data_IF_615640349279
#
_entry.id   IF_615640349279
#
_cell.length_a   1.000
_cell.length_b   1.000
_cell.length_c   1.000
_cell.angle_alpha   90.00
_cell.angle_beta   90.00
_cell.angle_gamma   90.00
#
_symmetry.space_group_name_H-M   'P 1'
#
loop_
_entity.id
_entity.type
_entity.pdbx_description
1 polymer ?
#
# COMPACT_ATOMS: atom_id res chain seq x y z
N UNK A 1 -41.96 15.71 -27.76
CA UNK A 1 -41.60 15.90 -26.36
C UNK A 1 -40.37 14.99 -25.96
N UNK A 2 -39.18 15.36 -26.11
CA UNK A 2 -37.70 14.81 -25.65
C UNK A 2 -37.78 14.99 -23.89
N UNK A 3 -37.88 14.52 -23.82
CA UNK A 3 -37.66 14.32 -21.98
C UNK A 3 -36.27 14.40 -21.56
N UNK A 4 -35.62 15.49 -21.60
CA UNK A 4 -34.46 15.93 -21.03
C UNK A 4 -34.24 15.56 -19.66
N UNK A 5 -33.63 14.32 -19.36
CA UNK A 5 -33.17 13.77 -17.99
C UNK A 5 -32.46 15.17 -17.33
N UNK A 6 -33.68 15.64 -16.31
CA UNK A 6 -32.30 16.86 -15.32
C UNK A 6 -30.94 16.10 -15.16
N UNK A 7 -29.89 16.76 -15.20
CA UNK A 7 -28.51 16.23 -14.70
C UNK A 7 -29.00 15.77 -13.13
N UNK A 8 -28.29 14.50 -13.45
CA UNK A 8 -28.37 13.79 -11.82
C UNK A 8 -27.18 14.60 -11.18
N UNK A 9 -27.48 15.44 -10.05
CA UNK A 9 -27.02 15.79 -8.95
C UNK A 9 -25.32 14.80 -8.21
N UNK A 10 -24.59 15.06 -8.87
CA UNK A 10 -23.56 13.99 -8.22
C UNK A 10 -22.65 14.33 -7.57
N UNK A 11 -22.13 13.70 -6.02
CA UNK A 11 -20.96 14.74 -5.28
C UNK A 11 -19.38 14.69 -5.96
N UNK A 12 -19.02 16.10 -5.81
CA UNK A 12 -17.77 16.45 -5.85
C UNK A 12 -16.95 17.06 -4.63
N UNK A 13 -15.70 16.75 -4.76
CA UNK A 13 -14.64 17.39 -3.86
C UNK A 13 -14.20 18.56 -4.46
N UNK A 14 -14.11 19.57 -3.54
CA UNK A 14 -13.91 20.89 -4.03
C UNK A 14 -12.75 21.26 -3.40
N UNK A 15 -11.47 21.28 -4.40
CA UNK A 15 -9.78 21.88 -3.40
C UNK A 15 -9.53 23.00 -3.37
N UNK A 16 -9.82 24.20 -2.17
CA UNK A 16 -9.52 25.65 -2.29
C UNK A 16 -8.28 25.74 -1.75
N UNK A 17 -7.13 26.60 -2.44
CA UNK A 17 -5.75 27.28 -2.23
C UNK A 17 -6.36 28.60 -1.13
N UNK A 18 -5.89 28.29 0.36
CA UNK A 18 -5.80 29.09 1.39
C UNK A 18 -4.49 29.59 1.41
N UNK A 19 -3.84 31.01 1.72
CA UNK A 19 -3.06 31.35 1.73
C UNK A 19 -3.16 31.86 3.23
N UNK A 20 -2.46 31.90 4.81
CA UNK A 20 -2.57 32.50 5.86
C UNK A 20 -1.15 33.45 6.16
N UNK A 21 -0.86 34.05 5.23
CA UNK A 21 0.23 34.77 5.82
C UNK A 21 0.29 36.18 4.86
N UNK A 22 -0.04 37.24 5.38
CA UNK A 22 0.63 38.80 4.54
C UNK A 22 1.66 38.13 3.22
N UNK A 23 1.39 38.22 2.56
CA UNK A 23 2.46 37.75 1.28
C UNK A 23 2.36 39.00 -0.34
N UNK A 24 3.36 39.58 -0.55
CA UNK A 24 3.17 40.82 -1.78
C UNK A 24 3.05 39.49 -2.98
N UNK A 25 2.58 40.29 -3.82
CA UNK A 25 1.70 40.76 -4.91
C UNK A 25 2.84 39.35 -5.75
N UNK A 26 4.06 39.75 -5.63
CA UNK A 26 5.04 38.82 -6.80
C UNK A 26 4.80 37.44 -6.61
N UNK A 27 5.29 37.50 -5.32
CA UNK A 27 4.70 35.68 -4.35
C UNK A 27 2.84 35.48 -4.43
N UNK A 28 2.31 36.03 -4.77
CA UNK A 28 0.91 35.70 -5.17
C UNK A 28 0.62 34.87 -6.21
N UNK A 29 1.80 36.24 -7.19
CA UNK A 29 1.44 35.78 -8.86
C UNK A 29 2.07 34.09 -9.50
N UNK A 30 3.40 33.78 -8.73
CA UNK A 30 4.07 32.49 -8.72
C UNK A 30 3.14 31.46 -7.78
N UNK A 31 2.37 31.70 -6.68
CA UNK A 31 1.69 30.96 -6.67
C UNK A 31 0.72 29.98 -7.57
N UNK A 32 -0.49 31.49 -8.05
CA UNK A 32 -1.08 31.25 -8.82
C UNK A 32 -0.59 30.78 -9.76
N UNK A 33 0.50 30.93 -11.19
CA UNK A 33 0.85 30.33 -12.04
C UNK A 33 1.18 28.86 -11.60
N UNK A 34 1.99 28.65 -10.45
CA UNK A 34 2.05 27.61 -10.11
C UNK A 34 0.79 26.81 -9.65
N UNK A 35 -0.19 26.95 -9.63
CA UNK A 35 -1.79 26.35 -9.37
C UNK A 35 -1.93 25.75 -10.64
N UNK A 36 -2.39 27.04 -11.60
CA UNK A 36 -2.10 26.63 -13.08
C UNK A 36 -1.73 25.61 -13.79
N UNK A 37 -0.30 25.82 -13.27
CA UNK A 37 0.40 24.81 -14.19
C UNK A 37 0.21 23.23 -13.98
N UNK A 38 -0.06 23.34 -12.30
CA UNK A 38 -0.48 21.80 -11.58
C UNK A 38 -1.86 21.11 -12.47
N UNK A 39 -2.95 22.11 -12.44
CA UNK A 39 -3.89 21.92 -13.22
C UNK A 39 -3.69 21.43 -14.88
N UNK A 40 -3.07 22.39 -15.14
CA UNK A 40 -2.23 21.99 -16.84
C UNK A 40 -1.72 20.18 -17.29
N UNK A 41 -0.41 20.36 -16.32
CA UNK A 41 -0.47 18.25 -16.13
C UNK A 41 -1.48 17.80 -15.71
N UNK A 42 -2.55 18.02 -15.10
CA UNK A 42 -3.32 17.23 -14.38
C UNK A 42 -4.39 16.79 -14.94
N UNK A 43 -5.20 17.94 -16.16
CA UNK A 43 -6.34 17.51 -17.25
C UNK A 43 -5.94 17.00 -18.27
N UNK A 44 -5.31 17.11 -18.45
CA UNK A 44 -5.04 15.21 -19.39
C UNK A 44 -4.93 14.14 -19.01
N UNK A 45 -4.50 13.72 -17.70
CA UNK A 45 -4.23 12.41 -17.19
C UNK A 45 -5.79 11.96 -17.35
N UNK A 46 -5.60 10.43 -17.60
CA UNK A 46 -6.65 9.64 -17.93
C UNK A 46 -6.29 8.40 -17.44
N UNK A 47 -6.07 7.43 -16.36
CA UNK A 47 -6.35 6.29 -15.92
C UNK A 47 -7.12 5.79 -14.66
N UNK A 48 -7.21 4.55 -14.62
CA UNK A 48 -8.22 4.33 -13.59
C UNK A 48 -7.52 4.49 -12.17
N UNK A 49 -6.57 4.81 -12.15
CA UNK A 49 -5.54 4.94 -10.51
C UNK A 49 -5.08 6.29 -10.45
N UNK A 50 -5.73 7.19 -11.19
CA UNK A 50 -5.29 8.08 -11.06
C UNK A 50 -6.57 9.51 -11.43
N UNK A 51 -6.59 10.29 -9.54
CA UNK A 51 -8.07 10.68 -9.48
C UNK A 51 -8.18 11.70 -10.56
N UNK A 52 -9.49 12.00 -11.64
CA UNK A 52 -9.22 12.58 -12.36
C UNK A 52 -9.86 14.08 -11.80
N UNK A 53 -8.98 15.37 -13.12
CA UNK A 53 -9.76 16.69 -12.65
C UNK A 53 -10.75 17.12 -13.35
N UNK A 54 -11.98 16.89 -13.06
CA UNK A 54 -13.51 17.23 -14.01
C UNK A 54 -13.70 18.53 -13.82
N UNK A 55 -13.14 19.50 -12.62
CA UNK A 55 -13.26 21.17 -13.36
C UNK A 55 -12.09 21.97 -12.65
N UNK A 56 -12.02 23.00 -13.21
CA UNK A 56 -11.47 24.29 -12.04
C UNK A 56 -12.86 25.27 -12.08
N UNK A 57 -12.45 25.90 -11.05
CA UNK A 57 -13.50 26.60 -10.45
C UNK A 57 -12.31 28.50 -10.58
N UNK A 58 -12.67 29.45 -10.90
CA UNK A 58 -12.41 30.75 -10.85
C UNK A 58 -12.98 31.60 -10.31
N UNK A 59 -13.98 31.58 -9.59
CA UNK A 59 -14.45 32.16 -9.26
C UNK A 59 -14.07 32.68 -7.46
N UNK A 60 -14.60 33.60 -7.07
CA UNK A 60 -13.72 34.28 -6.02
C UNK A 60 -14.59 33.39 -4.60
N UNK A 61 -15.24 32.77 -4.87
CA UNK A 61 -16.45 32.60 -3.45
C UNK A 61 -15.08 31.52 -2.72
N UNK A 62 -14.42 30.15 -3.42
CA UNK A 62 -13.64 29.49 -3.07
C UNK A 62 -12.25 30.33 -2.75
N UNK A 63 -12.15 31.46 -2.68
CA UNK A 63 -10.53 32.53 -2.59
C UNK A 63 -10.00 32.96 -3.75
N UNK A 64 -9.33 33.10 -3.58
CA UNK A 64 -8.18 34.16 -4.50
C UNK A 64 -7.68 33.06 -5.52
N UNK A 65 -7.12 31.72 -5.71
CA UNK A 65 -6.67 31.17 -6.80
C UNK A 65 -7.75 30.30 -7.30
N UNK A 66 -7.30 29.46 -8.24
CA UNK A 66 -8.69 28.83 -8.85
C UNK A 66 -8.26 27.48 -7.72
N UNK A 67 -9.79 27.00 -7.32
CA UNK A 67 -10.27 25.81 -6.67
C UNK A 67 -10.37 24.54 -7.76
N UNK A 68 -9.90 23.67 -7.51
CA UNK A 68 -10.07 21.90 -8.65
C UNK A 68 -11.52 21.05 -7.46
N UNK A 69 -11.81 20.89 -8.81
CA UNK A 69 -13.24 19.71 -8.79
C UNK A 69 -12.40 18.09 -9.28
N UNK A 70 -12.81 17.26 -8.26
CA UNK A 70 -12.77 15.72 -8.47
C UNK A 70 -13.88 15.37 -8.08
N UNK A 71 -14.16 13.75 -8.45
CA UNK A 71 -15.11 12.79 -7.92
C UNK A 71 -15.01 13.02 -6.46
N UNK A 72 -15.91 12.95 -5.56
CA UNK A 72 -15.72 12.80 -3.84
C UNK A 72 -15.59 10.80 -4.01
N UNK A 73 -14.73 10.44 -3.04
CA UNK A 73 -14.01 9.95 -3.05
C UNK A 73 -14.74 9.08 -1.85
N UNK A 74 -15.68 8.46 -1.83
CA UNK A 74 -16.97 7.74 -0.04
C UNK A 74 -15.96 7.24 0.67
N UNK A 75 -14.84 6.62 0.47
CA UNK A 75 -13.81 5.72 1.31
C UNK A 75 -12.63 6.84 1.64
N UNK A 76 -12.87 7.87 1.38
CA UNK A 76 -11.73 8.64 1.87
C UNK A 76 -9.99 8.69 1.05
N UNK A 77 -9.59 8.51 2.10
CA UNK A 77 -7.49 8.37 2.08
C UNK A 77 -7.51 6.85 2.38
N UNK A 78 -6.13 6.60 1.80
CA UNK A 78 -5.85 5.22 2.19
C UNK A 78 -5.52 5.01 3.73
N UNK A 79 -5.10 6.27 3.93
CA UNK A 79 -4.98 6.44 5.87
C UNK A 79 -5.71 6.15 6.60
N UNK A 80 -7.16 6.47 6.38
CA UNK A 80 -8.29 6.80 7.17
C UNK A 80 -9.11 5.17 6.80
N UNK A 81 -9.12 5.09 5.50
CA UNK A 81 -9.94 3.28 5.12
C UNK A 81 -9.14 1.78 5.90
N UNK A 82 -7.29 2.56 5.72
CA UNK A 82 -6.92 1.40 6.70
C UNK A 82 -7.27 1.35 8.17
N UNK A 83 -7.75 2.45 8.59
CA UNK A 83 -8.01 2.61 10.08
C UNK A 83 -9.28 1.44 10.34
N UNK A 84 -10.13 2.11 9.60
CA UNK A 84 -11.69 1.35 9.80
C UNK A 84 -11.91 0.08 9.24
N UNK A 85 -10.89 -0.64 8.02
CA UNK A 85 -11.07 -1.94 7.63
C UNK A 85 -9.75 -2.73 8.32
N UNK A 86 -10.68 -3.49 9.36
CA UNK A 86 -9.69 -4.60 9.85
C UNK A 86 -9.41 -5.93 9.30
N UNK A 87 -8.57 -6.31 9.54
CA UNK A 87 -8.66 -8.08 8.49
C UNK A 87 -9.13 -8.35 6.79
N UNK A 88 -8.10 -7.25 5.70
CA UNK A 88 -7.95 -6.93 4.62
C UNK A 88 -7.53 -8.68 4.13
N UNK A 89 -7.92 -9.13 3.26
CA UNK A 89 -7.17 -10.62 3.13
C UNK A 89 -6.04 -10.38 1.93
N UNK A 90 -4.98 -10.85 1.94
CA UNK A 90 -3.76 -10.86 0.94
C UNK A 90 -4.24 -10.27 -0.64
N UNK A 91 -5.26 -10.97 -0.80
CA UNK A 91 -5.35 -10.89 -2.20
C UNK A 91 -5.93 -9.43 -2.67
N UNK A 92 -6.77 -8.83 -1.03
CA UNK A 92 -7.22 -7.51 -1.00
C UNK A 92 -5.82 -6.73 -1.21
N UNK A 93 -4.95 -6.92 -0.18
CA UNK A 93 -3.92 -6.11 -0.21
C UNK A 93 -3.27 -5.89 -1.12
N UNK A 94 -2.89 -7.44 -2.06
CA UNK A 94 -2.24 -7.18 -3.43
C UNK A 94 -2.66 -6.78 -4.62
N UNK A 95 -4.21 -6.52 -4.32
CA UNK A 95 -4.92 -5.97 -5.29
C UNK A 95 -4.45 -4.21 -5.47
N UNK A 96 -5.02 -3.61 -3.94
CA UNK A 96 -4.47 -2.21 -4.18
C UNK A 96 -3.11 -2.08 -3.69
N UNK A 97 -1.82 -2.94 -4.00
CA UNK A 97 -0.41 -2.51 -4.18
C UNK A 97 -0.38 -2.24 -5.69
N UNK A 98 -0.91 -3.08 -6.47
CA UNK A 98 -0.88 -3.31 -7.98
C UNK A 98 -1.95 -1.81 -8.28
N UNK A 99 -2.84 -1.61 -7.68
CA UNK A 99 -3.34 -0.39 -8.31
C UNK A 99 -2.74 1.33 -7.89
N UNK A 100 -2.12 1.26 -7.02
CA UNK A 100 -1.18 2.26 -6.72
C UNK A 100 -0.06 2.27 -7.59
N UNK A 101 0.50 0.66 -7.78
CA UNK A 101 1.94 0.97 -8.50
C UNK A 101 1.01 1.20 -9.96
N UNK A 102 0.20 0.84 -10.73
CA UNK A 102 -0.61 1.10 -12.02
C UNK A 102 -0.76 2.77 -12.29
N UNK A 103 -1.11 3.23 -10.83
CA UNK A 103 -1.37 5.09 -10.93
C UNK A 103 0.38 5.32 -11.10
N UNK A 104 1.56 5.07 -10.46
CA UNK A 104 2.19 5.35 -10.63
C UNK A 104 3.63 4.97 -11.49
N UNK A 105 2.96 4.47 -12.18
CA UNK A 105 3.78 4.21 -13.45
C UNK A 105 3.11 4.77 -14.62
N UNK A 106 1.49 4.96 -14.71
CA UNK A 106 1.37 5.82 -15.73
C UNK A 106 1.94 7.26 -15.07
N UNK A 107 2.06 7.75 -13.87
CA UNK A 107 2.68 9.04 -13.85
C UNK A 107 4.02 9.13 -14.36
N UNK A 108 4.79 7.82 -14.73
CA UNK A 108 6.44 7.85 -14.19
C UNK A 108 6.74 7.75 -16.37
N UNK A 109 5.62 7.11 -17.02
CA UNK A 109 5.87 7.02 -18.25
C UNK A 109 4.95 8.45 -19.03
N UNK A 110 4.76 8.82 -18.38
CA UNK A 110 4.74 10.35 -18.76
C UNK A 110 5.64 11.10 -18.29
N UNK A 111 6.31 11.05 -17.71
CA UNK A 111 7.68 11.92 -17.54
C UNK A 111 7.31 12.63 -16.23
N UNK A 112 6.49 12.36 -15.23
CA UNK A 112 6.28 12.93 -14.17
C UNK A 112 6.40 12.46 -13.30
N UNK A 113 6.86 13.01 -11.94
CA UNK A 113 7.61 12.70 -10.88
C UNK A 113 6.17 13.04 -9.96
N UNK A 114 5.35 12.33 -8.59
CA UNK A 114 4.37 12.62 -8.30
C UNK A 114 5.17 13.76 -6.91
N UNK A 115 6.28 13.28 -6.52
CA UNK A 115 7.14 13.95 -5.96
C UNK A 115 6.57 14.51 -4.15
N UNK A 116 5.68 14.05 -3.58
CA UNK A 116 4.83 13.90 -2.55
C UNK A 116 3.85 12.76 -2.21
N UNK A 117 4.16 11.18 -2.66
CA UNK A 117 3.39 9.75 -1.96
C UNK A 117 3.21 9.70 -1.19
N UNK A 118 1.99 10.05 -0.21
CA UNK A 118 2.16 9.43 0.40
C UNK A 118 0.29 8.30 1.17
N UNK A 119 0.11 7.85 2.48
CA UNK A 119 -1.43 7.22 2.19
C UNK A 119 -2.18 8.47 2.42
N UNK A 120 -1.89 9.61 2.50
CA UNK A 120 -3.13 10.64 2.11
C UNK A 120 -3.72 11.16 1.04
N UNK A 121 -2.80 11.00 0.36
CA UNK A 121 -2.41 11.32 -1.22
C UNK A 121 -2.75 9.99 -2.03
N UNK A 122 -3.19 9.11 -1.68
CA UNK A 122 -4.38 8.08 -2.36
C UNK A 122 -5.16 7.46 -1.65
N UNK A 123 -6.25 8.11 -2.60
CA UNK A 123 -8.09 8.46 -2.20
C UNK A 123 -8.78 6.89 -2.47
N UNK A 124 -9.62 6.41 -2.26
CA UNK A 124 -10.02 5.13 -2.15
C UNK A 124 -11.71 5.85 -2.15
N UNK A 125 -12.00 4.86 -3.91
CA UNK A 125 -13.80 5.47 -4.23
C UNK A 125 -14.88 4.33 -3.53
N UNK A 126 -15.82 4.37 -3.86
CA UNK A 126 -16.94 3.72 -3.01
C UNK A 126 -16.84 2.35 -3.48
N UNK A 127 -16.07 1.92 -4.70
CA UNK A 127 -16.01 0.26 -4.92
C UNK A 127 -14.73 -0.29 -4.33
N UNK A 128 -13.63 0.81 -3.52
CA UNK A 128 -12.73 0.18 -3.08
C UNK A 128 -11.47 0.32 -4.09
N UNK A 129 -11.42 0.97 -5.13
CA UNK A 129 -10.19 1.21 -5.72
C UNK A 129 -9.75 2.37 -5.48
N UNK A 130 -8.46 2.36 -5.53
CA UNK A 130 -7.31 3.30 -4.99
C UNK A 130 -6.54 3.94 -6.59
N UNK A 131 -6.94 5.35 -6.15
CA UNK A 131 -6.52 6.41 -7.15
C UNK A 131 -5.07 6.84 -6.42
N UNK A 132 -4.62 7.88 -6.85
CA UNK A 132 -2.80 8.42 -7.18
C UNK A 132 -4.19 10.00 -6.70
N UNK A 133 -3.59 11.12 -6.27
CA UNK A 133 -4.27 11.96 -6.16
C UNK A 133 -2.61 13.31 -5.65
N UNK A 134 -3.14 14.55 -5.99
CA UNK A 134 -2.13 15.68 -5.27
C UNK A 134 -0.43 15.95 -5.91
N UNK A 135 -0.45 15.04 -6.93
CA UNK A 135 1.03 14.79 -7.40
C UNK A 135 1.04 16.28 -8.10
N UNK A 136 2.25 16.96 -8.10
CA UNK A 136 2.97 17.90 -9.25
C UNK A 136 2.64 19.11 -8.14
N UNK A 137 2.29 19.23 -6.95
CA UNK A 137 2.56 20.37 -6.30
C UNK A 137 3.88 20.58 -5.77
N UNK A 138 4.66 19.28 -5.29
CA UNK A 138 5.84 19.44 -4.75
C UNK A 138 7.05 20.27 -5.68
N UNK A 139 7.08 19.73 -6.18
CA UNK A 139 8.30 20.38 -7.66
C UNK A 139 7.72 21.58 -7.93
N UNK A 140 6.48 21.51 -7.99
CA UNK A 140 5.91 23.39 -8.38
C UNK A 140 5.92 24.01 -6.97
N UNK A 141 5.83 24.07 -6.23
CA UNK A 141 5.82 24.89 -4.70
C UNK A 141 7.18 25.44 -4.93
N UNK A 142 8.19 24.49 -4.80
CA UNK A 142 9.47 24.53 -4.60
C UNK A 142 10.05 25.45 -5.74
N UNK A 143 9.48 25.60 -7.00
CA UNK A 143 10.13 26.46 -7.98
C UNK A 143 9.79 28.06 -7.65
N UNK A 144 8.29 27.78 -6.79
CA UNK A 144 7.15 29.43 -6.72
C UNK A 144 8.07 30.15 -5.22
N UNK A 145 9.01 29.67 -4.40
CA UNK A 145 9.23 30.36 -2.95
C UNK A 145 10.76 30.48 -2.59
N UNK A 146 11.92 29.93 -4.09
CA UNK A 146 12.96 30.03 -3.59
C UNK A 146 13.55 29.14 -1.90
N UNK A 147 12.64 28.97 -1.57
CA UNK A 147 12.76 27.98 -0.01
C UNK A 147 12.83 26.20 -0.31
N UNK A 148 13.95 25.95 0.46
CA UNK A 148 14.20 24.06 0.31
C UNK A 148 12.27 23.77 -0.11
N UNK A 149 12.13 22.57 -0.02
CA UNK A 149 11.06 21.71 -0.81
C UNK A 149 10.40 21.39 0.52
N UNK A 150 9.40 22.45 0.69
CA UNK A 150 8.61 22.37 2.27
C UNK A 150 7.50 21.46 1.94
N UNK A 151 7.84 20.41 1.39
CA UNK A 151 7.53 19.01 1.38
C UNK A 151 7.49 18.44 2.76
N UNK A 152 8.10 18.75 3.77
CA UNK A 152 8.23 18.51 5.05
C UNK A 152 7.26 19.41 6.07
N UNK A 153 5.96 19.14 5.50
CA UNK A 153 4.64 18.90 6.02
C UNK A 153 4.68 17.59 7.16
N UNK A 154 4.01 17.97 8.45
CA UNK A 154 4.15 17.08 9.87
C UNK A 154 3.85 16.05 9.49
N UNK A 155 4.36 14.91 9.39
CA UNK A 155 3.79 13.35 8.92
C UNK A 155 3.95 13.28 7.34
N UNK A 156 4.93 13.60 6.75
CA UNK A 156 5.39 13.38 5.36
C UNK A 156 6.49 13.13 5.36
N UNK A 157 7.40 13.52 6.38
CA UNK A 157 8.58 13.00 6.10
C UNK A 157 8.82 11.38 6.45
N UNK A 158 8.14 10.37 6.89
CA UNK A 158 8.32 8.89 7.26
C UNK A 158 8.40 8.50 6.01
N UNK A 159 7.66 9.20 4.69
CA UNK A 159 7.56 8.44 3.18
C UNK A 159 8.85 9.02 2.75
N UNK A 160 9.08 10.44 2.72
CA UNK A 160 10.59 10.92 2.03
C UNK A 160 11.71 9.54 1.70
N UNK A 161 12.50 9.96 1.00
CA UNK A 161 13.49 8.87 0.37
C UNK A 161 14.56 9.86 1.04
N UNK A 162 15.50 9.25 1.43
CA UNK A 162 16.83 9.72 2.35
C UNK A 162 17.57 10.74 1.92
N UNK A 163 17.62 10.92 0.56
CA UNK A 163 18.37 11.49 -0.29
C UNK A 163 17.50 13.09 -0.25
N UNK A 164 16.03 13.19 -0.20
CA UNK A 164 15.35 14.62 0.03
C UNK A 164 15.31 14.84 1.01
N UNK A 165 15.98 14.34 2.29
CA UNK A 165 15.91 15.03 3.31
C UNK A 165 17.28 15.37 4.03
N UNK A 166 18.25 14.31 3.88
CA UNK A 166 19.50 14.17 4.36
C UNK A 166 20.71 15.01 2.97
N UNK A 167 20.06 16.16 3.25
CA UNK A 167 21.13 17.35 2.24
C UNK A 167 22.40 17.68 2.73
N UNK A 168 23.66 17.13 1.95
CA UNK A 168 24.73 17.73 2.77
C UNK A 168 25.11 18.93 1.93
N UNK A 169 24.77 19.73 0.67
CA UNK A 169 24.91 20.79 0.54
C UNK A 169 24.10 22.20 0.46
N UNK A 170 23.78 23.03 1.36
CA UNK A 170 23.04 24.40 1.75
C UNK A 170 22.10 24.57 0.50
N UNK A 171 23.05 24.39 -0.39
CA UNK A 171 22.75 24.99 -1.84
C UNK A 171 22.09 24.35 -3.35
N UNK A 172 22.20 22.99 -2.44
CA UNK A 172 21.31 21.95 -3.07
C UNK A 172 20.17 21.41 -3.35
N UNK A 173 19.00 22.06 -3.79
CA UNK A 173 17.51 21.32 -3.83
C UNK A 173 17.80 19.95 -4.36
N UNK A 174 17.40 19.21 -3.17
CA UNK A 174 17.42 17.55 -3.77
C UNK A 174 15.72 17.17 -4.46
N UNK A 175 15.78 17.43 -5.77
CA UNK A 175 14.55 17.59 -6.32
C UNK A 175 13.92 16.13 -6.61
N UNK A 176 12.20 15.77 -6.04
CA UNK A 176 11.86 14.65 -6.21
C UNK A 176 12.34 14.14 -7.27
N UNK A 177 12.37 12.95 -7.77
CA UNK A 177 13.07 11.98 -8.70
C UNK A 177 12.26 10.85 -8.35
N UNK A 178 11.59 10.19 -10.15
CA UNK A 178 11.12 9.10 -10.04
C UNK A 178 11.59 7.80 -9.00
N UNK A 179 12.89 7.64 -8.71
CA UNK A 179 13.33 6.78 -7.62
C UNK A 179 12.91 7.16 -6.22
N UNK A 180 12.78 8.28 -5.83
CA UNK A 180 12.00 8.80 -4.50
C UNK A 180 10.60 8.39 -4.53
N UNK A 181 10.17 8.61 -5.44
CA UNK A 181 8.23 8.17 -5.49
C UNK A 181 8.35 6.85 -5.57
N UNK A 182 9.55 5.58 -5.94
CA UNK A 182 9.41 4.02 -5.67
C UNK A 182 9.91 4.13 -4.71
N UNK A 183 10.67 5.07 -3.40
CA UNK A 183 10.75 4.76 -2.26
C UNK A 183 9.91 4.84 -1.27
N UNK A 184 8.90 6.16 -1.83
CA UNK A 184 7.52 6.57 -1.10
C UNK A 184 6.63 5.37 -1.18
N UNK A 185 6.46 4.86 -2.30
CA UNK A 185 6.07 3.40 -2.75
C UNK A 185 6.21 2.36 -2.23
N UNK A 186 7.18 2.01 -1.51
CA UNK A 186 7.49 1.05 -1.40
C UNK A 186 7.21 0.71 0.16
N UNK A 187 7.16 2.22 1.04
CA UNK A 187 6.99 2.55 2.05
C UNK A 187 5.11 2.49 2.24
N UNK A 188 4.57 2.74 1.05
CA UNK A 188 3.17 2.30 1.18
C UNK A 188 2.55 0.95 0.75
N UNK A 189 3.35 0.57 0.25
CA UNK A 189 3.12 -0.86 0.03
C UNK A 189 3.09 -1.78 1.54
N UNK A 190 4.18 -1.40 2.52
CA UNK A 190 3.97 -2.18 3.43
C UNK A 190 3.31 -1.45 4.78
N UNK A 191 2.92 -0.25 4.64
CA UNK A 191 1.43 -0.02 5.14
C UNK A 191 0.15 -0.55 4.96
N UNK A 192 0.27 -1.13 3.60
CA UNK A 192 -0.97 -1.67 3.02
C UNK A 192 -1.21 -3.30 4.00
N UNK A 193 0.05 -3.78 3.64
CA UNK A 193 0.61 -5.21 4.49
C UNK A 193 0.42 -4.89 6.03
N UNK A 194 1.22 -4.22 6.32
CA UNK A 194 1.23 -4.17 7.87
C UNK A 194 0.13 -3.72 8.80
N UNK A 195 -0.35 -2.60 7.91
CA UNK A 195 -1.11 -1.92 9.39
C UNK A 195 -0.53 -0.64 9.68
N UNK A 196 1.07 -0.59 9.93
CA UNK A 196 1.81 0.30 10.08
C UNK A 196 2.36 1.35 9.55
N UNK A 197 2.77 2.69 9.62
CA UNK A 197 3.32 3.66 9.48
C UNK A 197 4.76 3.01 9.40
N UNK A 198 5.29 3.58 8.60
CA UNK A 198 7.35 3.91 8.44
C UNK A 198 7.19 4.40 9.60
N UNK A 199 8.18 4.41 10.57
CA UNK A 199 9.09 4.22 11.71
C UNK A 199 7.72 4.66 12.79
N UNK A 200 6.41 3.50 12.98
CA UNK A 200 5.39 3.55 13.71
C UNK A 200 5.81 3.58 15.03
N UNK A 201 6.71 3.57 15.58
CA UNK A 201 7.73 3.53 16.86
C UNK A 201 8.10 4.95 17.22
N UNK A 202 8.43 5.92 16.32
CA UNK A 202 9.04 7.21 16.01
C UNK A 202 7.86 8.22 16.34
N UNK A 203 7.84 8.58 17.39
CA UNK A 203 6.36 9.74 17.54
C UNK A 203 6.97 11.18 16.76
N UNK A 204 8.01 11.64 16.95
CA UNK A 204 8.54 12.85 16.25
C UNK A 204 9.11 13.12 14.81
N UNK A 205 8.94 13.64 14.14
CA UNK A 205 9.23 13.81 13.03
C UNK A 205 11.06 13.71 12.99
N UNK A 206 11.39 15.15 13.67
CA UNK A 206 12.69 15.27 14.19
C UNK A 206 13.82 13.62 14.32
N UNK A 207 12.88 13.19 15.51
CA UNK A 207 13.85 11.78 15.70
C UNK A 207 13.69 10.72 14.53
N UNK A 208 12.70 10.60 13.45
CA UNK A 208 12.65 10.72 11.80
C UNK A 208 13.99 10.54 11.43
N UNK A 209 14.64 12.46 10.95
CA UNK A 209 15.73 12.20 10.44
C UNK A 209 17.07 11.60 10.79
N UNK A 210 17.07 11.88 12.32
CA UNK A 210 18.01 11.30 12.80
C UNK A 210 18.30 9.61 12.81
N UNK A 211 16.69 8.72 12.90
CA UNK A 211 16.82 6.97 12.50
C UNK A 211 17.56 7.06 11.15
N UNK A 212 16.77 8.44 10.10
CA UNK A 212 17.65 8.21 8.90
C UNK A 212 18.86 7.99 8.01
N UNK A 213 19.25 8.98 9.19
CA UNK A 213 20.46 9.30 9.36
C UNK A 213 21.79 7.86 9.14
N UNK A 214 21.07 7.68 10.50
CA UNK A 214 21.68 6.30 11.22
C UNK A 214 21.42 5.11 10.19
N UNK A 215 20.83 5.26 9.27
CA UNK A 215 20.29 4.05 8.26
C UNK A 215 19.56 2.99 8.92
N UNK A 216 18.41 3.74 9.68
CA UNK A 216 17.22 2.49 10.11
C UNK A 216 16.43 2.39 9.23
N UNK A 217 16.05 1.22 9.16
CA UNK A 217 15.06 1.00 8.14
C UNK A 217 13.67 1.69 8.50
N UNK A 218 12.14 1.48 7.57
CA UNK A 218 11.27 2.12 7.68
C UNK A 218 10.43 1.26 8.76
N UNK A 219 10.85 -0.34 8.31
CA UNK A 219 9.80 -1.31 8.94
C UNK A 219 10.82 -2.20 9.26
N UNK A 220 10.60 -2.23 10.55
CA UNK A 220 11.36 -4.23 10.79
C UNK A 220 10.89 -5.31 10.18
N UNK A 221 11.54 -6.09 9.96
CA UNK A 221 11.37 -7.41 9.63
C UNK A 221 9.94 -7.75 10.63
N UNK A 222 8.35 -8.08 9.69
CA UNK A 222 7.51 -8.41 10.38
C UNK A 222 7.02 -9.88 9.88
N UNK A 223 6.78 -10.33 10.76
CA UNK A 223 6.52 -12.14 10.18
C UNK A 223 5.23 -12.34 9.84
N UNK A 224 4.53 -11.45 10.08
CA UNK A 224 3.02 -11.90 9.35
C UNK A 224 3.14 -11.56 7.77
N UNK A 225 4.14 -11.00 7.11
CA UNK A 225 4.33 -10.99 5.89
C UNK A 225 5.07 -11.69 4.76
N UNK A 226 4.85 -12.44 3.45
CA UNK A 226 5.38 -12.97 2.54
C UNK A 226 7.28 -12.33 2.45
N UNK A 227 7.74 -13.29 1.98
CA UNK A 227 9.63 -12.83 2.08
C UNK A 227 9.66 -12.30 0.90
N UNK A 228 8.74 -12.55 -0.04
CA UNK A 228 8.88 -12.00 -1.28
C UNK A 228 8.40 -10.43 -1.51
N UNK A 229 6.79 -10.57 -0.59
CA UNK A 229 7.08 -9.17 -0.41
C UNK A 229 7.68 -8.43 0.25
N UNK A 230 8.33 -8.52 0.93
CA UNK A 230 9.09 -7.93 2.06
C UNK A 230 9.88 -7.66 1.27
N UNK A 231 10.61 -8.18 0.28
CA UNK A 231 11.92 -8.05 -0.73
C UNK A 231 11.78 -7.23 -1.32
N UNK A 232 10.85 -7.27 -1.79
CA UNK A 232 10.24 -6.40 -2.79
C UNK A 232 10.29 -4.79 -2.15
N UNK A 233 9.40 -4.76 -1.15
CA UNK A 233 9.25 -3.27 -0.36
C UNK A 233 11.05 -2.82 -0.10
N UNK A 234 11.84 -3.47 0.47
CA UNK A 234 12.96 -3.59 0.62
C UNK A 234 14.09 -3.15 -0.48
N UNK A 235 13.92 -3.83 -1.90
CA UNK A 235 14.47 -2.80 -2.64
C UNK A 235 13.79 -1.46 -3.31
N UNK A 236 12.89 -1.49 -2.86
CA UNK A 236 11.39 -0.23 -3.24
C UNK A 236 12.42 1.13 -2.61
N UNK A 237 12.70 0.36 -1.41
CA UNK A 237 13.22 1.63 -0.02
C UNK A 237 14.64 1.70 0.34
N UNK A 238 15.21 0.92 -0.81
CA UNK A 238 17.35 0.91 -0.80
C UNK A 238 17.31 2.08 -0.53
N UNK A 239 18.60 2.27 0.32
CA UNK A 239 19.17 4.00 0.69
C UNK A 239 19.78 4.34 -0.71
N UNK A 240 20.20 3.07 -1.67
CA UNK A 240 20.93 3.47 -2.69
C UNK A 240 19.48 3.52 -3.83
N UNK A 241 19.29 4.93 -4.04
CA UNK A 241 18.57 5.39 -6.02
C UNK A 241 18.53 4.23 -7.25
N UNK A 242 20.42 3.42 -7.48
CA UNK A 242 19.56 2.54 -8.57
C UNK A 242 19.52 1.29 -8.17
N UNK A 243 19.31 0.90 -7.13
CA UNK A 243 18.77 -0.21 -6.58
C UNK A 243 17.41 -0.32 -6.41
N UNK A 244 16.72 0.37 -6.48
CA UNK A 244 15.58 0.94 -6.55
C UNK A 244 14.98 0.67 -7.68
N UNK A 245 14.34 -0.91 -7.93
CA UNK A 245 13.00 -0.88 -9.31
C UNK A 245 12.65 0.07 -9.71
N UNK A 246 12.73 -0.13 -11.04
CA UNK A 246 11.94 0.89 -12.21
C UNK A 246 10.19 -0.11 -11.72
N UNK A 247 8.79 0.81 -11.83
CA UNK A 247 7.25 0.27 -11.00
C UNK A 247 7.35 -0.36 -12.12
N UNK A 248 7.63 -0.87 -13.18
CA UNK A 248 7.14 -1.57 -14.42
C UNK A 248 7.45 -3.28 -13.26
N UNK A 249 8.71 -3.22 -12.79
CA UNK A 249 9.43 -4.49 -12.50
C UNK A 249 8.60 -4.83 -10.69
N UNK A 250 7.99 -3.79 -10.45
CA UNK A 250 7.55 -3.80 -9.30
C UNK A 250 6.13 -4.53 -9.91
N UNK A 251 5.42 -3.90 -10.56
CA UNK A 251 4.20 -4.44 -10.89
C UNK A 251 4.32 -5.89 -12.15
N UNK A 252 5.47 -6.42 -12.13
CA UNK A 252 5.43 -7.82 -13.16
C UNK A 252 5.64 -8.35 -11.53
N UNK A 253 6.20 -8.20 -10.79
CA UNK A 253 6.50 -9.09 -9.49
C UNK A 253 5.42 -9.56 -8.52
N UNK A 254 4.33 -8.34 -8.95
CA UNK A 254 3.18 -8.48 -7.81
C UNK A 254 2.04 -9.17 -8.78
N UNK A 255 2.10 -8.95 -9.65
CA UNK A 255 1.37 -9.86 -11.07
C UNK A 255 1.89 -11.66 -10.73
N UNK A 256 2.72 -11.71 -10.49
CA UNK A 256 3.14 -12.89 -10.62
C UNK A 256 3.29 -14.29 -9.34
N UNK A 257 3.30 -12.60 -8.15
CA UNK A 257 2.71 -13.26 -6.75
C UNK A 257 1.05 -13.51 -6.78
N UNK A 258 0.38 -12.77 -7.66
CA UNK A 258 -1.24 -12.78 -7.69
C UNK A 258 -1.22 -14.15 -8.68
N UNK A 259 -0.81 -14.88 -9.94
CA UNK A 259 -1.04 -15.65 -10.36
C UNK A 259 -0.18 -17.04 -9.73
N UNK A 260 0.49 -16.76 -9.14
CA UNK A 260 1.01 -17.90 -8.02
C UNK A 260 -0.04 -18.55 -7.33
N UNK A 261 -0.60 -17.17 -6.50
CA UNK A 261 -1.67 -17.56 -5.24
C UNK A 261 -2.74 -18.05 -5.93
N UNK A 262 -3.19 -17.60 -7.38
CA UNK A 262 -4.29 -18.06 -7.67
C UNK A 262 -4.32 -20.25 -8.05
N UNK A 263 -2.91 -19.89 -8.66
CA UNK A 263 -2.78 -21.40 -8.91
C UNK A 263 -2.56 -22.42 -8.10
N UNK A 264 -2.34 -21.95 -6.75
CA UNK A 264 -2.05 -23.03 -5.40
C UNK A 264 -3.68 -22.93 -4.79
N UNK A 265 -4.29 -21.51 -5.07
CA UNK A 265 -5.48 -21.96 -4.73
C UNK A 265 -6.79 -23.08 -5.78
N UNK A 266 -6.47 -23.08 -6.48
CA UNK A 266 -6.81 -24.00 -7.89
C UNK A 266 -6.46 -25.39 -7.36
N UNK A 267 -5.15 -25.22 -6.98
CA UNK A 267 -4.23 -26.45 -6.61
C UNK A 267 -4.96 -27.29 -5.28
N UNK A 268 -5.58 -26.70 -4.55
CA UNK A 268 -6.13 -26.66 -3.15
C UNK A 268 -8.02 -27.58 -3.19
N UNK A 269 -8.38 -26.28 -4.26
CA UNK A 269 -9.67 -27.04 -4.49
C UNK A 269 -9.58 -28.17 -5.62
N UNK A 270 -9.10 -28.49 -5.97
CA UNK A 270 -8.93 -30.08 -6.65
C UNK A 270 -8.54 -30.99 -6.15
N UNK A 271 -8.04 -30.83 -4.64
CA UNK A 271 -7.54 -32.38 -3.84
C UNK A 271 -8.87 -32.89 -3.61
N UNK A 272 -8.07 -34.56 -3.41
CA UNK A 272 -9.64 -35.34 -3.51
C UNK A 272 -10.05 -35.36 -1.82
N UNK A 273 -10.29 -34.38 -1.13
CA UNK A 273 -10.17 -34.81 0.41
C UNK A 273 -10.85 -33.72 0.82
N UNK A 274 -12.19 -33.34 1.53
CA UNK A 274 -12.83 -32.69 1.89
C UNK A 274 -11.99 -31.49 3.03
N UNK A 275 -11.16 -30.84 2.82
CA UNK A 275 -10.79 -29.83 4.21
C UNK A 275 -11.71 -28.75 4.60
N UNK A 276 -12.03 -28.24 6.18
CA UNK A 276 -12.87 -27.53 6.08
C UNK A 276 -12.06 -26.32 6.17
N UNK A 277 -13.13 -25.27 5.41
CA UNK A 277 -12.15 -23.84 5.13
C UNK A 277 -12.38 -22.75 6.59
N UNK A 278 -11.30 -22.65 6.94
CA UNK A 278 -11.69 -21.71 8.68
C UNK A 278 -11.74 -20.12 7.74
N UNK A 279 -12.29 -19.64 7.79
CA UNK A 279 -12.35 -18.01 7.93
C UNK A 279 -10.62 -17.20 8.87
N UNK A 280 -10.27 -16.41 8.03
CA UNK A 280 -9.35 -16.32 8.72
C UNK A 280 -10.08 -14.96 9.73
N UNK A 281 -11.07 -14.37 9.66
CA UNK A 281 -11.73 -13.01 10.69
C UNK A 281 -12.38 -14.30 11.74
N UNK A 282 -12.39 -15.82 11.95
CA UNK A 282 -12.63 -16.05 12.84
C UNK A 282 -11.59 -17.09 13.74
N UNK A 283 -10.12 -16.47 13.39
CA UNK A 283 -8.47 -16.49 14.06
C UNK A 283 -8.60 -15.25 14.26
N UNK A 284 -7.89 -15.34 16.08
CA UNK A 284 -7.44 -13.90 16.54
C UNK A 284 -5.99 -14.86 17.08
N UNK A 285 -4.74 -13.86 16.28
CA UNK A 285 -3.13 -14.81 17.10
C UNK A 285 -2.82 -13.93 18.23
N UNK A 286 -2.68 -14.90 19.39
CA UNK A 286 -2.28 -14.59 20.44
C UNK A 286 -0.62 -14.68 20.76
N UNK A 287 -0.35 -13.32 21.21
CA UNK A 287 0.66 -12.76 21.72
C UNK A 287 2.07 -12.95 22.64
N UNK A 288 2.06 -13.88 22.18
CA UNK A 288 3.04 -14.73 23.17
C UNK A 288 4.77 -14.93 22.97
N UNK A 289 4.90 -13.36 22.37
CA UNK A 289 6.48 -13.60 22.41
C UNK A 289 7.14 -14.01 21.22
N UNK A 290 8.30 -13.64 20.48
CA UNK A 290 8.69 -14.24 19.13
C UNK A 290 8.63 -15.15 18.70
N UNK A 291 7.29 -14.78 17.28
CA UNK A 291 7.06 -15.44 16.06
C UNK A 291 8.47 -15.93 15.59
N UNK A 292 8.61 -17.59 16.16
CA UNK A 292 10.00 -18.29 15.36
C UNK A 292 9.38 -18.69 14.03
N UNK A 293 10.38 -18.36 12.86
CA UNK A 293 10.41 -18.32 11.90
C UNK A 293 10.05 -20.02 11.98
N UNK A 294 8.75 -20.60 10.80
CA UNK A 294 8.87 -21.98 10.53
C UNK A 294 7.80 -22.18 11.92
N UNK A 295 8.23 -21.98 12.87
CA UNK A 295 6.88 -22.95 13.88
C UNK A 295 5.42 -22.22 13.98
N UNK A 296 4.89 -23.58 14.36
CA UNK A 296 3.47 -23.10 14.41
C UNK A 296 2.77 -22.36 15.35
N UNK A 297 2.44 -20.88 15.24
CA UNK A 297 1.59 -19.80 15.75
C UNK A 297 0.53 -20.31 16.58
N UNK A 298 0.30 -19.45 17.58
CA UNK A 298 -0.81 -19.61 18.52
C UNK A 298 -1.51 -18.72 18.40
N UNK A 299 -2.61 -19.02 18.02
CA UNK A 299 -4.23 -18.50 18.09
C UNK A 299 -5.55 -18.87 18.41
N UNK A 300 -6.60 -18.02 18.95
CA UNK A 300 -8.05 -18.41 18.99
C UNK A 300 -9.32 -18.64 18.28
N UNK A 301 -9.24 -19.62 18.19
CA UNK A 301 -10.21 -20.00 16.90
C UNK A 301 -11.40 -19.96 17.68
N UNK A 302 -12.89 -19.42 16.67
CA UNK A 302 -13.95 -19.01 17.42
C UNK A 302 -15.13 -19.82 16.52
N UNK A 303 -15.37 -20.74 17.26
CA UNK A 303 -16.20 -22.23 16.29
C UNK A 303 -17.94 -21.37 16.63
N UNK A 304 -17.98 -21.17 14.70
CA UNK A 304 -19.94 -21.06 15.14
C UNK A 304 -20.29 -19.41 16.19
N UNK A 305 -19.29 -18.72 16.53
CA UNK A 305 -20.00 -17.47 17.45
C UNK A 305 -19.92 -17.85 18.95
N UNK A 306 -19.87 -19.33 19.03
CA UNK A 306 -20.14 -19.91 20.67
C UNK A 306 -19.42 -20.53 21.58
N UNK A 307 -17.92 -20.85 21.26
CA UNK A 307 -17.10 -21.36 21.91
C UNK A 307 -15.46 -20.92 21.16
N UNK A 308 -15.01 -20.35 21.84
CA UNK A 308 -13.21 -20.08 21.60
C UNK A 308 -12.13 -21.00 21.93
N UNK A 309 -11.17 -22.01 21.38
CA UNK A 309 -10.85 -22.90 21.34
C UNK A 309 -9.13 -22.63 20.51
N UNK A 310 -7.83 -22.77 21.21
CA UNK A 310 -6.82 -22.50 20.79
C UNK A 310 -6.43 -23.25 20.39
N UNK A 311 -5.68 -22.99 19.19
CA UNK A 311 -5.52 -23.98 17.98
C UNK A 311 -3.81 -23.49 17.64
N UNK A 312 -3.42 -24.47 17.17
CA UNK A 312 -1.51 -23.95 16.23
C UNK A 312 -2.11 -23.92 14.88
N UNK A 313 -1.43 -22.35 14.47
CA UNK A 313 -2.02 -22.20 13.13
C UNK A 313 -0.04 -22.49 12.26
N UNK A 314 -0.04 -23.33 11.55
CA UNK A 314 1.49 -23.33 10.61
C UNK A 314 1.04 -23.14 9.55
N UNK A 315 1.65 -21.85 8.72
CA UNK A 315 2.08 -21.46 7.23
C UNK A 315 3.00 -22.42 7.12
N UNK A 316 2.57 -23.08 5.62
CA UNK A 316 3.70 -23.57 4.73
C UNK A 316 4.08 -22.38 4.32
N UNK A 317 5.66 -22.13 4.13
CA UNK A 317 6.59 -21.18 3.99
C UNK A 317 7.98 -22.38 2.69
N UNK A 318 7.71 -21.54 1.29
CA UNK A 318 8.56 -21.73 0.81
C UNK A 318 9.02 -20.30 -0.21
N UNK A 319 10.54 -20.98 -0.90
CA UNK A 319 11.03 -19.70 -1.67
C UNK A 319 10.58 -19.95 -2.97
N UNK A 320 9.53 -19.15 -3.89
CA UNK A 320 9.12 -19.39 -5.07
C UNK A 320 9.40 -18.31 -5.83
N UNK A 321 10.38 -19.14 -6.56
CA UNK A 321 11.44 -18.14 -7.86
C UNK A 321 11.00 -18.83 -9.10
N UNK A 322 9.98 -19.99 -8.96
CA UNK A 322 10.12 -21.10 -10.42
C UNK A 322 8.87 -21.32 -10.55
N UNK A 323 8.26 -22.07 -11.50
CA UNK A 323 7.13 -23.07 -11.73
C UNK A 323 7.38 -24.38 -11.17
N UNK A 324 8.88 -24.62 -11.57
CA UNK A 324 9.08 -25.71 -11.12
C UNK A 324 9.12 -26.25 -9.51
N UNK A 325 9.18 -25.00 -8.36
CA UNK A 325 8.65 -24.71 -7.40
C UNK A 325 6.78 -24.86 -6.99
N UNK A 326 6.50 -24.51 -7.41
CA UNK A 326 5.15 -24.59 -7.63
C UNK A 326 4.16 -25.90 -7.52
N UNK A 327 5.01 -26.90 -8.04
CA UNK A 327 4.89 -28.40 -8.12
C UNK A 327 4.90 -29.26 -7.10
N UNK A 328 6.22 -28.98 -6.67
CA UNK A 328 6.49 -28.80 -5.13
C UNK A 328 5.99 -28.85 -3.90
N UNK A 329 5.59 -27.63 -4.19
CA UNK A 329 4.57 -27.00 -3.02
C UNK A 329 3.14 -27.90 -3.14
N UNK A 330 2.17 -28.68 -4.05
CA UNK A 330 1.11 -29.28 -4.74
C UNK A 330 1.60 -30.46 -4.09
N UNK A 331 2.74 -31.00 -4.12
CA UNK A 331 2.75 -32.00 -3.21
C UNK A 331 3.21 -32.15 -2.14
N UNK A 332 3.73 -31.10 -1.71
CA UNK A 332 3.84 -30.93 -0.07
C UNK A 332 2.31 -30.38 0.82
N UNK A 333 1.58 -29.79 -0.15
CA UNK A 333 0.24 -29.66 0.44
C UNK A 333 -0.75 -31.07 0.47
N UNK A 334 -0.87 -31.39 -0.46
CA UNK A 334 -1.09 -32.92 -0.52
C UNK A 334 -0.51 -33.92 0.52
N UNK A 335 0.40 -34.02 0.55
CA UNK A 335 1.31 -34.71 1.70
C UNK A 335 0.72 -34.61 2.94
N UNK A 336 0.63 -33.39 3.59
CA UNK A 336 0.11 -32.92 4.88
C UNK A 336 -0.91 -33.06 4.75
N UNK A 337 -1.70 -32.71 4.24
CA UNK A 337 -3.52 -33.43 4.05
C UNK A 337 -3.79 -34.89 3.90
N UNK A 338 -3.32 -35.00 3.18
CA UNK A 338 -3.55 -36.70 2.20
C UNK A 338 -2.79 -37.89 3.92
N UNK A 339 -1.68 -37.46 4.97
CA UNK A 339 -1.22 -37.97 5.54
C UNK A 339 -2.11 -37.64 6.83
N UNK A 340 -2.94 -36.67 7.62
CA UNK A 340 -3.31 -36.17 8.56
C UNK A 340 -4.95 -36.89 8.21
N UNK A 341 -5.52 -36.45 7.25
CA UNK A 341 -7.13 -36.92 6.66
C UNK A 341 -6.99 -38.44 6.34
N UNK A 342 -6.61 -39.65 6.10
CA UNK A 342 -5.96 -40.96 5.90
C UNK A 342 -5.82 -41.66 7.05
N UNK A 343 -4.40 -41.02 7.44
CA UNK A 343 -3.57 -41.80 8.40
C UNK A 343 -4.16 -41.65 9.82
N UNK A 344 -5.08 -41.78 10.35
CA UNK A 344 -5.70 -41.96 11.47
C UNK A 344 -5.30 -42.50 12.57
N UNK A 345 -4.03 -41.72 13.32
CA UNK A 345 -3.02 -42.87 14.23
C UNK A 345 -3.36 -41.94 15.32
N UNK A 346 -3.04 -42.44 16.79
CA UNK A 346 -3.20 -41.36 18.30
C UNK A 346 -2.66 -40.61 18.57
N UNK A 347 -1.14 -41.02 17.54
CA UNK A 347 0.15 -39.85 17.61
C UNK A 347 0.05 -39.16 16.32
N UNK A 348 -0.24 -38.95 15.64
CA UNK A 348 -0.86 -37.75 14.33
C UNK A 348 -1.87 -36.86 14.48
N UNK A 349 -1.32 -35.70 14.81
CA UNK A 349 -2.26 -34.53 15.39
C UNK A 349 -3.32 -34.29 14.40
N UNK A 350 -4.58 -34.25 14.19
CA UNK A 350 -5.76 -34.40 13.66
C UNK A 350 -5.61 -32.55 12.61
N UNK A 351 -6.14 -32.47 11.68
CA UNK A 351 -5.74 -31.00 10.99
C UNK A 351 -7.53 -30.89 11.46
N UNK A 352 -7.67 -29.50 11.66
CA UNK A 352 -8.91 -29.29 12.02
C UNK A 352 -9.55 -28.47 10.80
N UNK A 353 -8.27 -27.73 9.52
CA UNK A 353 -8.85 -26.69 8.59
C UNK A 353 -7.63 -26.23 7.87
N UNK A 354 -7.87 -25.79 6.71
CA UNK A 354 -6.90 -24.51 6.42
C UNK A 354 -7.69 -23.22 6.21
N UNK A 355 -6.93 -22.28 6.14
CA UNK A 355 -7.56 -20.86 6.34
C UNK A 355 -5.90 -20.09 5.46
N UNK A 356 -6.42 -18.86 5.20
CA UNK A 356 -5.39 -18.36 3.98
C UNK A 356 -4.17 -17.98 4.89
N UNK A 357 -2.87 -17.96 4.36
CA UNK A 357 -1.82 -17.79 5.41
C UNK A 357 -1.25 -16.82 5.05
N UNK A 358 0.03 -16.33 6.12
CA UNK A 358 0.51 -14.76 5.73
C UNK A 358 1.36 -14.63 4.25
N UNK A 359 1.48 -16.28 4.10
CA UNK A 359 2.20 -16.27 2.44
C UNK A 359 1.47 -16.40 1.48
N UNK A 360 1.69 -17.19 0.17
CA UNK A 360 1.35 -17.14 -1.14
C UNK A 360 0.52 -18.81 -0.35
N UNK A 361 1.14 -19.30 0.24
CA UNK A 361 0.57 -21.10 1.17
C UNK A 361 -0.58 -20.81 1.89
N UNK A 362 -1.54 -21.96 1.77
CA UNK A 362 -2.65 -21.96 3.28
C UNK A 362 -1.93 -22.24 4.12
N UNK A 363 -1.91 -21.88 5.24
CA UNK A 363 -2.28 -22.42 6.74
C UNK A 363 -2.85 -23.23 7.18
N UNK A 364 -2.77 -24.62 7.87
CA UNK A 364 -3.34 -25.37 8.44
C UNK A 364 -3.54 -25.07 9.76
N UNK A 365 -4.45 -25.69 9.98
CA UNK A 365 -4.98 -25.28 11.80
C UNK A 365 -4.69 -26.61 12.32
N UNK A 366 -4.05 -26.96 13.67
CA UNK A 366 -4.35 -27.92 14.04
C UNK A 366 -4.67 -27.58 15.88
N UNK A 367 -5.20 -28.57 16.27
CA UNK A 367 -4.62 -28.46 18.20
C UNK A 367 -3.85 -28.06 18.29
N UNK A 368 -3.72 -26.82 19.34
CA UNK A 368 -2.55 -26.53 19.73
C UNK A 368 -2.50 -27.68 21.44
#
# INVERSE_FOLDING_TARGET
MSTQSQPEARLVAVKSFRIFVETDMQTLQKINKSIRREAYVWVPLSHDNILPLEGVIVDDEFGPFPAFVSPWMENQTLNDYLKWKVGLSRAKKLTMAKEIAAGLQYLHDKGIVHGDLTDANVLVSSDGRLCLGDFGLSMILAEARNTTFNSCHAGNMRWMAPELVLVEEEDAMSKPTKAGDVYSYGCIMMRVFSGHKPYHHIKRDAAIITAMYDNQKPFSRLVDISEEIQHLAQRCWSSNMEYRPLVGKIAESLRLQTAIAETVKMMVLQLPVTVTQISQADLTKCDDGLDVLGAPLRYKWVVHGSSETEVAVKTLRDDVDSQNDINKIYHRIHREIYVREKLRHETILALYGMTEGSGIFPSFVYPW
#
